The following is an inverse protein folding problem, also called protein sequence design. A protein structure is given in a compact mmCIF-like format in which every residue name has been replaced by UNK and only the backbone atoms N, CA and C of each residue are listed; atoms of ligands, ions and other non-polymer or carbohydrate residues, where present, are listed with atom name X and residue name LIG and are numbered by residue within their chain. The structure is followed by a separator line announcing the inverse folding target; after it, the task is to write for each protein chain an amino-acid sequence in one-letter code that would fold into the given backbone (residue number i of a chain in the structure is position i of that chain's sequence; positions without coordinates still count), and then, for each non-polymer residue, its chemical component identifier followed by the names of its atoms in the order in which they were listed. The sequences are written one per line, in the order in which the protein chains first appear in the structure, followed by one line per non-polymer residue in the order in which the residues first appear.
data_IF_422431714408
#
_entry.id   IF_422431714408
#
_cell.length_a   1.000
_cell.length_b   1.000
_cell.length_c   1.000
_cell.angle_alpha   90.00
_cell.angle_beta   90.00
_cell.angle_gamma   90.00
#
_symmetry.space_group_name_H-M   'P 1'
#
loop_
_entity.id
_entity.type
_entity.pdbx_description
1 polymer ?
#
# COMPACT_ATOMS: atom_id res chain seq x y z
N UNK A 1 3.10 8.75 -2.36
CA UNK A 1 3.42 9.19 -1.23
C UNK A 1 4.48 9.15 -0.41
N UNK A 2 5.55 10.11 -0.55
CA UNK A 2 6.67 9.94 0.53
C UNK A 2 6.62 10.35 1.33
N UNK A 3 6.97 10.37 2.60
CA UNK A 3 6.83 11.21 3.94
C UNK A 3 8.47 10.79 4.90
N UNK A 4 9.11 11.70 5.23
CA UNK A 4 10.25 11.76 6.49
C UNK A 4 9.85 11.49 7.47
N UNK A 5 10.03 10.87 8.97
CA UNK A 5 9.48 10.79 9.68
C UNK A 5 10.73 11.63 10.44
N UNK A 6 10.16 12.16 11.69
CA UNK A 6 11.10 12.49 12.57
C UNK A 6 11.95 11.73 13.18
N UNK A 7 13.17 11.67 12.99
CA UNK A 7 13.83 10.29 13.65
C UNK A 7 14.67 9.87 12.55
N UNK A 8 14.87 10.11 11.20
CA UNK A 8 15.61 10.12 10.11
C UNK A 8 15.27 8.94 9.33
N UNK A 9 14.16 8.33 9.45
CA UNK A 9 13.31 7.63 8.58
C UNK A 9 11.91 7.84 7.35
N UNK A 10 12.48 7.26 6.37
CA UNK A 10 11.22 7.53 5.22
C UNK A 10 10.26 6.50 5.40
N UNK A 11 8.90 7.28 5.54
CA UNK A 11 7.78 6.23 5.04
C UNK A 11 7.39 6.34 3.61
N UNK A 12 7.69 5.10 2.88
CA UNK A 12 7.08 4.40 1.15
C UNK A 12 6.27 4.34 1.40
N UNK A 13 5.06 5.17 0.66
CA UNK A 13 3.81 4.75 0.56
C UNK A 13 3.37 4.39 -0.62
N UNK A 14 2.72 2.43 -0.58
CA UNK A 14 2.38 2.24 -1.66
C UNK A 14 0.62 2.37 -1.67
N UNK A 15 0.05 2.61 -2.70
CA UNK A 15 -1.05 2.70 -2.99
C UNK A 15 -2.00 1.23 -2.57
N UNK A 16 -3.06 1.70 -1.73
CA UNK A 16 -3.74 0.95 -1.21
C UNK A 16 -3.19 -0.18 -0.12
N UNK A 17 -2.43 0.35 0.37
CA UNK A 17 -1.75 -0.57 1.86
C UNK A 17 -2.38 -0.62 3.27
N UNK A 18 -2.84 0.63 3.01
CA UNK A 18 -3.29 1.51 4.17
C UNK A 18 -2.40 3.08 4.94
N UNK A 19 -1.46 3.00 3.92
CA UNK A 19 -1.34 4.84 3.60
C UNK A 19 -1.41 5.86 4.79
N UNK A 20 -2.52 6.29 4.06
CA UNK A 20 -3.28 7.29 4.82
C UNK A 20 -2.96 6.95 6.35
N UNK A 21 -3.42 5.81 6.82
CA UNK A 21 -3.78 4.97 8.09
C UNK A 21 -2.75 5.88 8.94
N UNK A 22 -1.33 5.28 8.67
CA UNK A 22 -0.27 5.39 8.53
C UNK A 22 0.40 7.10 8.66
N UNK A 23 0.50 7.42 8.02
CA UNK A 23 0.10 8.78 7.57
C UNK A 23 -0.50 9.46 8.94
N UNK A 24 -1.70 9.38 9.09
CA UNK A 24 -2.49 10.03 10.34
C UNK A 24 -2.03 9.49 11.31
N UNK A 25 -1.55 8.37 11.62
CA UNK A 25 -1.05 8.48 13.43
C UNK A 25 0.17 8.94 13.21
N UNK A 26 1.19 8.65 12.37
CA UNK A 26 2.24 9.20 12.48
C UNK A 26 2.59 10.75 12.71
N UNK A 27 1.73 11.35 11.89
CA UNK A 27 1.06 13.05 12.00
C UNK A 27 0.34 13.33 13.83
N UNK A 28 -0.22 12.43 14.01
CA UNK A 28 -0.85 12.62 15.86
C UNK A 28 -0.02 12.63 16.40
N UNK A 29 1.12 11.71 16.23
CA UNK A 29 1.95 11.62 16.81
C UNK A 29 3.30 12.48 16.95
N UNK A 30 3.26 13.51 16.25
CA UNK A 30 4.45 14.67 15.96
C UNK A 30 5.54 14.27 15.20
N UNK A 31 5.53 12.73 14.57
CA UNK A 31 6.66 12.00 13.90
C UNK A 31 6.67 12.23 12.74
N UNK A 32 5.53 12.81 11.64
CA UNK A 32 5.75 13.70 10.21
C UNK A 32 6.98 14.92 10.11
N UNK A 33 7.67 14.96 9.52
CA UNK A 33 8.81 16.27 9.53
C UNK A 33 8.06 17.17 8.30
N UNK A 34 7.92 16.04 7.53
CA UNK A 34 7.82 17.44 6.73
C UNK A 34 5.66 17.32 6.30
N UNK A 35 4.80 18.45 5.79
CA UNK A 35 3.94 18.14 5.12
C UNK A 35 3.79 17.82 3.71
N UNK A 36 2.78 16.72 3.41
CA UNK A 36 2.67 16.38 1.99
C UNK A 36 3.01 16.54 0.84
N UNK A 37 4.22 15.79 0.76
CA UNK A 37 4.75 15.70 -1.20
C UNK A 37 4.30 14.45 -1.66
N UNK A 38 3.24 14.59 -2.59
CA UNK A 38 2.69 13.75 -3.73
C UNK A 38 4.01 12.81 -4.02
N UNK A 39 5.31 12.74 -4.34
CA UNK A 39 6.26 11.78 -4.74
C UNK A 39 6.14 10.60 -3.87
N UNK A 40 6.57 9.60 -5.40
CA UNK A 40 6.15 8.02 -4.77
C UNK A 40 7.78 7.62 -4.69
N UNK A 41 8.18 7.05 -4.07
CA UNK A 41 9.64 6.10 -4.16
C UNK A 41 11.00 6.91 -3.89
N UNK A 42 11.07 8.29 -4.26
CA UNK A 42 12.60 8.80 -3.82
C UNK A 42 12.86 8.96 -2.49
N UNK A 43 13.86 8.29 -1.65
CA UNK A 43 14.76 8.37 -0.51
C UNK A 43 15.38 9.80 -0.87
N UNK A 44 15.98 10.73 0.42
CA UNK A 44 16.63 11.71 0.21
C UNK A 44 17.93 11.72 0.24
N UNK A 45 17.68 11.33 1.46
CA UNK A 45 18.87 11.38 3.04
C UNK A 45 18.82 10.61 4.18
N UNK A 46 17.37 10.16 3.86
CA UNK A 46 16.98 8.84 5.21
C UNK A 46 18.40 8.02 5.38
N UNK A 47 18.42 7.41 6.55
CA UNK A 47 19.23 6.51 7.16
C UNK A 47 18.61 4.76 6.94
N UNK A 48 16.95 5.37 6.74
CA UNK A 48 16.37 3.71 6.30
C UNK A 48 15.14 3.85 6.55
N UNK A 49 14.13 3.32 5.55
CA UNK A 49 12.56 2.86 4.97
C UNK A 49 11.59 2.05 5.12
N UNK A 50 10.61 2.43 5.16
CA UNK A 50 9.59 1.31 5.66
C UNK A 50 8.45 1.58 4.93
N UNK A 51 8.22 0.11 3.93
CA UNK A 51 6.58 0.47 3.31
C UNK A 51 5.94 -0.48 3.65
N UNK A 52 4.41 -0.65 3.58
CA UNK A 52 3.10 -1.44 3.99
C UNK A 52 2.85 -2.33 2.55
N UNK A 53 2.84 -3.53 2.96
CA UNK A 53 2.49 -4.60 1.88
C UNK A 53 0.88 -4.99 2.41
N UNK A 54 -0.02 -5.25 1.53
CA UNK A 54 -1.30 -5.90 1.52
C UNK A 54 -0.89 -7.31 0.98
N UNK A 55 -1.87 -8.07 1.51
CA UNK A 55 -2.22 -9.60 1.03
C UNK A 55 -2.62 -9.37 -0.72
N UNK A 56 -2.05 -9.93 -1.31
CA UNK A 56 -2.58 -9.59 -3.15
C UNK A 56 -4.06 -9.65 -3.33
N UNK A 57 -4.71 -10.39 -3.25
CA UNK A 57 -6.07 -10.53 -3.15
C UNK A 57 -7.06 -9.37 -2.96
N UNK A 58 -6.53 -8.73 -1.19
CA UNK A 58 -6.89 -8.08 -0.58
C UNK A 58 -6.43 -6.52 -1.39
N UNK A 59 -5.46 -6.22 -2.13
CA UNK A 59 -5.24 -5.12 -3.05
C UNK A 59 -5.84 -4.88 -3.67
N UNK A 60 -5.83 -5.94 -4.70
CA UNK A 60 -6.71 -5.86 -6.03
C UNK A 60 -7.72 -5.99 -5.96
N UNK A 61 -8.49 -6.62 -4.86
CA UNK A 61 -10.09 -6.59 -4.84
C UNK A 61 -10.40 -4.70 -3.76
N UNK A 62 -9.04 -3.81 -3.40
CA UNK A 62 -9.39 -2.65 -2.89
C UNK A 62 -8.88 -1.70 -3.70
N UNK A 63 -8.52 -1.76 -4.64
CA UNK A 63 -7.70 -1.09 -5.91
C UNK A 63 -9.25 -0.94 -6.72
N UNK A 64 -10.02 -2.25 -6.70
CA UNK A 64 -11.06 -2.37 -8.18
C UNK A 64 -12.19 -1.39 -7.42
N UNK A 65 -12.42 -1.46 -6.23
CA UNK A 65 -13.37 -1.02 -5.23
C UNK A 65 -13.47 0.39 -5.12
N UNK A 66 -11.98 0.99 -4.79
CA UNK A 66 -11.37 2.56 -5.03
C UNK A 66 -12.23 3.22 -6.18
N UNK A 67 -11.39 2.50 -7.35
CA UNK A 67 -11.70 3.16 -8.81
C UNK A 67 -12.96 3.09 -9.07
N UNK A 68 -13.79 2.17 -8.62
CA UNK A 68 -15.33 2.63 -8.66
C UNK A 68 -15.56 3.52 -8.21
N UNK A 69 -15.22 3.61 -6.88
CA UNK A 69 -16.30 4.38 -6.00
C UNK A 69 -15.63 5.82 -6.51
N UNK A 70 -14.52 6.27 -6.90
CA UNK A 70 -13.88 7.41 -7.40
C UNK A 70 -14.51 7.66 -8.75
N UNK A 71 -14.95 7.15 -9.23
CA UNK A 71 -15.62 7.90 -10.79
C UNK A 71 -14.27 7.54 -11.52
N UNK A 72 -13.17 6.71 -11.60
CA UNK A 72 -11.74 6.29 -12.03
C UNK A 72 -11.34 7.90 -12.59
N UNK A 73 -11.18 8.96 -12.23
CA UNK A 73 -10.66 10.08 -12.86
C UNK A 73 -9.60 10.77 -11.73
N UNK A 74 -8.66 9.73 -10.63
CA UNK A 74 -7.93 10.69 -9.44
C UNK A 74 -6.75 10.65 -9.82
N UNK A 75 -6.12 9.88 -11.25
CA UNK A 75 -4.82 9.66 -11.55
C UNK A 75 -4.17 9.73 -12.46
N UNK A 76 -3.96 11.71 -12.28
CA UNK A 76 -3.95 12.02 -13.32
C UNK A 76 -1.96 12.16 -13.87
N UNK A 77 -0.85 11.62 -12.71
CA UNK A 77 0.30 12.27 -13.37
C UNK A 77 0.84 10.39 -13.73
N UNK A 78 1.28 10.62 -15.09
CA UNK A 78 2.21 9.38 -15.62
C UNK A 78 3.42 8.72 -14.68
N UNK A 79 3.97 9.39 -13.72
CA UNK A 79 4.46 8.86 -12.40
C UNK A 79 4.02 8.07 -11.37
N UNK A 80 2.84 8.19 -11.46
CA UNK A 80 1.77 7.38 -10.05
C UNK A 80 2.15 6.06 -10.44
N UNK A 81 2.18 5.51 -9.30
CA UNK A 81 2.09 3.62 -9.56
C UNK A 81 1.12 3.38 -9.95
N UNK A 82 0.09 3.73 -10.17
CA UNK A 82 -0.93 3.04 -10.42
C UNK A 82 -1.40 3.75 -12.32
N UNK A 83 -0.47 4.20 -13.18
CA UNK A 83 -0.94 5.54 -14.12
C UNK A 83 -1.37 3.98 -15.03
N UNK A 84 -0.21 2.93 -14.73
CA UNK A 84 -0.83 1.66 -15.94
C UNK A 84 -1.94 0.97 -16.13
N UNK A 85 -3.04 1.17 -14.87
CA UNK A 85 -3.82 0.23 -14.66
C UNK A 85 -5.38 1.25 -14.61
N UNK A 86 -5.30 2.95 -14.47
CA UNK A 86 -6.04 3.51 -14.13
C UNK A 86 -7.47 3.46 -15.39
N UNK A 87 -7.45 2.97 -16.30
CA UNK A 87 -8.46 3.06 -17.76
C UNK A 87 -9.47 2.03 -17.41
N UNK A 88 -9.34 0.64 -16.46
CA UNK A 88 -10.01 -0.26 -16.95
C UNK A 88 -11.10 0.41 -16.24
N UNK A 89 -12.50 0.04 -16.43
CA UNK A 89 -13.82 0.39 -16.51
C UNK A 89 -14.74 -0.63 -16.26
N UNK A 90 -14.70 -1.57 -15.12
CA UNK A 90 -15.79 -2.78 -15.54
C UNK A 90 -16.54 -2.59 -14.13
N UNK A 91 -18.30 -2.95 -14.45
CA UNK A 91 -19.07 -2.75 -13.76
C UNK A 91 -19.17 -4.09 -12.14
N UNK A 92 -18.49 -4.39 -12.39
CA UNK A 92 -17.95 -5.01 -11.46
C UNK A 92 -15.70 -5.51 -10.60
N UNK A 93 -16.08 -5.68 -9.38
CA UNK A 93 -14.93 -5.91 -9.07
C UNK A 93 -14.33 -7.12 -9.88
N UNK A 94 -14.83 -8.15 -9.86
CA UNK A 94 -14.23 -9.44 -10.35
C UNK A 94 -13.41 -8.84 -11.92
N UNK A 95 -14.35 -8.35 -13.07
CA UNK A 95 -14.09 -7.67 -14.13
C UNK A 95 -12.84 -6.84 -13.74
N UNK A 96 -12.90 -6.01 -13.18
CA UNK A 96 -12.26 -5.07 -13.60
C UNK A 96 -10.72 -5.52 -13.21
N UNK A 97 -10.88 -6.55 -12.00
CA UNK A 97 -9.21 -7.41 -11.37
C UNK A 97 -9.18 -8.11 -12.62
N UNK A 98 -9.66 -8.80 -13.43
CA UNK A 98 -9.12 -9.36 -14.88
C UNK A 98 -9.08 -8.62 -15.65
N UNK A 99 -9.50 -7.63 -16.46
CA UNK A 99 -8.79 -6.60 -16.82
C UNK A 99 -7.59 -5.95 -16.85
N UNK A 100 -7.45 -5.68 -15.63
CA UNK A 100 -6.06 -5.03 -14.81
C UNK A 100 -5.23 -6.36 -15.41
N UNK A 101 -5.38 -7.90 -15.06
CA UNK A 101 -4.27 -8.49 -15.11
C UNK A 101 -4.27 -9.42 -16.75
N UNK A 102 -4.90 -9.05 -17.68
CA UNK A 102 -5.09 -9.04 -18.87
C UNK A 102 -4.14 -8.14 -19.83
N UNK A 103 -4.27 -6.67 -18.99
CA UNK A 103 -3.44 -5.92 -19.77
C UNK A 103 -2.00 -6.09 -18.78
N UNK A 104 -2.18 -5.63 -17.44
CA UNK A 104 -0.72 -5.63 -16.91
C UNK A 104 -0.42 -6.60 -15.88
N UNK A 105 -0.35 -7.94 -16.73
CA UNK A 105 -0.20 -9.01 -15.49
C UNK A 105 1.59 -9.16 -14.59
N UNK A 106 1.48 -9.47 -13.56
CA UNK A 106 2.62 -8.89 -12.94
C UNK A 106 2.75 -7.21 -12.31
N UNK A 107 2.04 -6.86 -12.26
CA UNK A 107 1.60 -5.23 -12.03
C UNK A 107 2.35 -5.23 -10.59
N UNK A 108 1.42 -5.52 -9.44
CA UNK A 108 1.60 -6.04 -8.44
C UNK A 108 3.01 -6.34 -7.79
N UNK A 109 3.64 -7.31 -8.10
CA UNK A 109 4.88 -7.69 -8.33
C UNK A 109 5.83 -6.72 -8.60
N UNK A 110 5.42 -5.87 -9.73
CA UNK A 110 7.05 -5.06 -10.11
C UNK A 110 6.52 -3.93 -9.04
N UNK A 111 5.58 -3.20 -8.91
CA UNK A 111 5.28 -2.41 -7.92
C UNK A 111 5.48 -2.72 -6.76
N UNK A 112 5.36 -3.77 -6.06
CA UNK A 112 6.12 -4.05 -4.85
C UNK A 112 7.48 -3.96 -4.14
N UNK A 113 7.88 -4.72 -5.69
CA UNK A 113 9.91 -4.70 -5.88
C UNK A 113 10.12 -3.18 -5.84
N UNK A 114 9.82 -2.30 -6.48
CA UNK A 114 10.18 -0.83 -6.55
C UNK A 114 10.58 -0.48 -5.22
N UNK A 115 9.58 -0.73 -4.03
CA UNK A 115 9.43 -0.58 -2.76
C UNK A 115 10.16 -0.83 -2.15
N UNK A 116 10.38 -2.11 -2.15
CA UNK A 116 10.73 -3.26 -1.46
C UNK A 116 12.21 -3.36 -1.40
N UNK A 117 12.82 -2.93 -2.41
CA UNK A 117 14.33 -2.87 -2.60
C UNK A 117 15.44 -1.67 -1.63
N UNK A 118 13.71 -0.59 -1.57
CA UNK A 118 14.21 0.76 -1.02
C UNK A 118 13.83 0.72 0.32
N UNK A 119 13.51 -0.33 1.10
CA UNK A 119 12.62 -0.59 2.07
C UNK A 119 13.38 -1.77 3.02
N UNK A 120 13.87 -1.28 3.85
CA UNK A 120 14.78 -1.69 5.16
C UNK A 120 13.67 -2.72 6.06
N UNK A 121 12.32 -2.25 6.20
CA UNK A 121 11.46 -2.96 7.26
C UNK A 121 10.05 -2.51 6.26
N UNK A 122 9.20 -3.64 6.53
CA UNK A 122 8.07 -3.99 5.67
C UNK A 122 6.95 -4.34 6.93
N UNK A 123 5.55 -3.64 6.67
CA UNK A 123 4.79 -4.16 7.32
C UNK A 123 3.62 -4.93 6.49
N UNK A 124 2.69 -5.31 7.36
CA UNK A 124 1.51 -5.84 6.40
C UNK A 124 0.49 -4.92 7.03
N UNK A 125 -0.31 -4.87 6.06
CA UNK A 125 -1.83 -4.21 5.99
C UNK A 125 -2.72 -4.46 7.18
N UNK A 126 -2.93 -6.69 7.00
CA UNK A 126 -3.63 -7.19 7.30
C UNK A 126 -3.26 -7.27 9.23
N UNK A 127 -2.00 -7.33 9.66
CA UNK A 127 -1.02 -6.75 11.20
C UNK A 127 -0.41 -5.57 11.53
N UNK A 128 -0.79 -4.58 11.26
CA UNK A 128 -0.65 -3.00 10.43
C UNK A 128 -0.40 -2.47 11.94
N UNK A 129 -1.67 -2.87 12.58
CA UNK A 129 -1.04 -2.16 14.50
C UNK A 129 -0.09 -2.92 15.47
N UNK A 130 0.19 -4.25 15.20
CA UNK A 130 0.91 -4.92 15.26
C UNK A 130 2.59 -4.70 14.82
N UNK A 131 2.53 -4.85 13.65
CA UNK A 131 3.46 -4.41 12.72
C UNK A 131 4.32 -2.84 13.63
N UNK A 132 3.04 -1.81 13.04
CA UNK A 132 3.92 -0.33 13.49
C UNK A 132 4.04 -0.30 15.25
N UNK A 133 3.70 -1.27 15.85
CA UNK A 133 4.35 -0.72 17.45
C UNK A 133 5.30 -1.84 17.50
N UNK A 134 5.78 -2.62 16.59
CA UNK A 134 6.70 -3.97 16.39
C UNK A 134 8.28 -2.71 15.66
N UNK A 135 7.56 -1.65 15.30
CA UNK A 135 8.53 -0.81 14.21
C UNK A 135 9.02 0.15 15.21
N UNK A 136 7.92 0.80 15.64
CA UNK A 136 8.23 1.96 16.36
C UNK A 136 9.42 1.53 18.21
N UNK A 137 8.87 -0.02 18.76
CA UNK A 137 10.35 -0.21 19.88
C UNK A 137 11.88 -0.55 18.88
N UNK A 138 11.41 -1.19 17.34
CA UNK A 138 12.84 -1.13 17.35
C UNK A 138 13.63 0.21 16.92
N UNK A 139 12.60 1.48 16.32
CA UNK A 139 13.32 2.69 16.11
C UNK A 139 13.08 3.99 17.16
N UNK A 140 13.04 3.34 18.13
CA UNK A 140 12.44 4.32 19.53
C UNK A 140 11.72 5.23 19.61
N UNK A 141 10.38 5.14 18.70
CA UNK A 141 9.60 6.27 18.60
C UNK A 141 8.58 5.67 19.85
N UNK A 142 7.85 6.62 20.06
CA UNK A 142 6.58 6.61 21.42
C UNK A 142 5.37 6.68 21.01
N UNK A 143 4.80 6.09 20.03
CA UNK A 143 3.36 5.77 19.09
C UNK A 143 2.44 5.62 20.37
N UNK A 144 1.22 6.53 20.27
CA UNK A 144 -0.03 6.25 21.21
C UNK A 144 -0.88 6.08 20.12
N UNK A 145 -2.05 5.06 20.35
CA UNK A 145 -2.96 4.25 19.81
C UNK A 145 -4.41 4.88 19.88
N UNK A 146 -4.46 5.86 21.24
CA UNK A 146 -5.66 6.16 21.99
C UNK A 146 -6.42 6.68 21.05
N UNK A 147 -6.08 7.48 19.80
CA UNK A 147 -7.00 7.87 18.96
C UNK A 147 -8.23 7.09 17.51
N UNK A 148 -6.76 5.69 17.28
CA UNK A 148 -6.90 4.96 15.89
C UNK A 148 -7.81 4.09 16.59
N UNK A 149 -8.08 3.21 17.33
CA UNK A 149 -9.15 2.20 17.89
C UNK A 149 -10.81 2.53 16.43
N UNK A 150 -10.70 3.63 16.31
CA UNK A 150 -12.27 3.89 16.54
C UNK A 150 -12.12 3.86 14.68
N UNK A 151 -11.72 3.28 14.07
CA UNK A 151 -12.28 3.19 12.78
C UNK A 151 -10.95 3.44 11.30
N UNK A 152 -10.71 2.35 10.68
CA UNK A 152 -10.05 2.86 9.41
C UNK A 152 -10.28 4.00 8.57
N UNK A 153 -9.70 4.84 8.35
CA UNK A 153 -10.16 5.98 7.41
C UNK A 153 -10.06 5.34 6.08
N UNK A 154 -10.48 5.33 5.74
CA UNK A 154 -10.82 5.37 3.99
C UNK A 154 -10.94 3.52 3.85
N UNK A 155 -11.39 2.81 4.71
CA UNK A 155 -11.98 1.78 3.97
C UNK A 155 -12.98 1.58 2.89
N UNK A 156 -12.36 1.64 1.71
CA UNK A 156 -13.71 1.26 0.86
C UNK A 156 -14.14 0.19 1.05
N UNK A 157 -15.46 -0.64 1.44
CA UNK A 157 -15.87 -1.80 1.30
C UNK A 157 -15.87 -2.38 -0.13
N UNK A 158 -15.45 -3.53 0.13
CA UNK A 158 -15.37 -4.12 -1.01
C UNK A 158 -15.55 -5.69 -1.06
N UNK A 159 -16.39 -6.53 -1.78
CA UNK A 159 -16.61 -8.23 -1.74
C UNK A 159 -15.39 -8.69 -1.61
N UNK A 160 -15.79 -9.73 -1.43
CA UNK A 160 -15.20 -11.12 -1.89
C UNK A 160 -14.90 -11.25 -3.24
N UNK A 161 -13.81 -11.29 -3.99
CA UNK A 161 -13.52 -12.22 -4.88
C UNK A 161 -13.83 -13.03 -5.41
N UNK A 162 -14.32 -13.78 -6.58
CA UNK A 162 -14.47 -14.82 -6.83
C UNK A 162 -13.07 -15.89 -7.00
N UNK A 163 -13.55 -17.08 -6.75
CA UNK A 163 -12.57 -17.94 -6.74
C UNK A 163 -11.27 -18.19 -7.98
N UNK A 164 -12.42 -18.01 -9.38
CA UNK A 164 -11.31 -17.76 -10.40
C UNK A 164 -10.78 -16.91 -10.92
N UNK A 165 -11.39 -15.56 -10.20
CA UNK A 165 -10.62 -14.58 -10.05
C UNK A 165 -9.07 -14.54 -9.64
N UNK A 166 -9.36 -15.02 -8.02
CA UNK A 166 -8.16 -15.55 -7.32
C UNK A 166 -7.22 -16.62 -7.91
N UNK A 167 -7.48 -17.29 -8.52
CA UNK A 167 -7.25 -18.15 -9.36
C UNK A 167 -6.23 -17.46 -10.71
N UNK A 168 -6.42 -16.69 -10.96
CA UNK A 168 -5.78 -15.59 -11.95
C UNK A 168 -5.05 -14.70 -11.40
N UNK A 169 -4.98 -14.21 -10.30
CA UNK A 169 -4.32 -13.44 -9.66
C UNK A 169 -2.92 -14.16 -9.40
N UNK A 170 -3.35 -15.63 -8.94
CA UNK A 170 -2.06 -16.17 -8.78
C UNK A 170 -1.01 -17.05 -9.90
N UNK A 171 -1.98 -17.15 -10.91
CA UNK A 171 -1.92 -17.67 -12.11
C UNK A 171 -0.81 -16.37 -12.73
N UNK A 172 -1.46 -15.28 -13.18
CA UNK A 172 -0.53 -13.70 -13.44
C UNK A 172 0.25 -12.85 -12.94
N UNK A 173 0.20 -13.30 -11.58
CA UNK A 173 1.35 -12.57 -10.46
C UNK A 173 1.30 -13.31 -9.18
N UNK A 174 2.24 -14.75 -9.42
CA UNK A 174 2.80 -15.78 -8.60
C UNK A 174 3.58 -14.99 -7.54
N UNK A 175 4.48 -13.51 -7.84
CA UNK A 175 6.03 -12.72 -7.49
C UNK A 175 5.25 -12.21 -6.70
N UNK A 176 4.17 -11.86 -6.62
CA UNK A 176 3.17 -10.95 -5.83
C UNK A 176 2.99 -11.58 -4.57
N UNK A 177 2.75 -12.61 -4.45
CA UNK A 177 2.55 -13.48 -3.16
C UNK A 177 4.20 -13.90 -2.57
N UNK A 178 4.81 -14.09 -3.44
CA UNK A 178 6.05 -14.79 -3.04
C UNK A 178 6.60 -13.30 -2.01
N UNK A 179 6.68 -12.06 -2.72
CA UNK A 179 7.20 -11.16 -2.38
C UNK A 179 6.31 -10.50 -0.73
N UNK A 180 5.08 -10.84 -0.57
CA UNK A 180 4.20 -10.65 0.80
C UNK A 180 4.52 -11.81 1.71
N UNK A 181 4.77 -13.36 1.75
CA UNK A 181 5.74 -13.90 2.36
C UNK A 181 6.99 -13.63 2.52
N UNK A 182 7.76 -13.27 1.86
CA UNK A 182 8.58 -13.55 2.14
C UNK A 182 9.76 -12.40 2.69
N UNK A 183 8.77 -11.05 2.50
CA UNK A 183 9.23 -9.27 2.62
C UNK A 183 9.79 -9.87 4.23
N UNK A 184 10.64 -9.36 4.76
CA UNK A 184 11.62 -9.18 5.90
C UNK A 184 10.47 -8.23 7.22
N UNK A 185 9.81 -9.60 8.03
CA UNK A 185 8.63 -9.12 8.91
C UNK A 185 9.31 -7.77 9.93
N UNK A 186 8.67 -6.95 11.04
CA UNK A 186 9.50 -6.12 11.73
C UNK A 186 9.65 -6.87 13.49
#
# INVERSE_FOLDING_TARGET
MTFTTCGGGAFLHIPKTGGTWVYYLLRENGMVASPFGHEHGHLHNEEWAFCVLRHPFGWYASHAAFQRASGFSTWTGAEHPLAEIVHHQHPTIDGMVRAILEESPTFLSRMYGKFLDSSKYVLRNETLVDDIMSLSDKVGWSIRLRSFREGRRNETPHGELSDETKRMIEECDPDAFVQYVNAPNV
#
